data_IF_598698622777
#
_entry.id   IF_598698622777
#
_cell.length_a   1.000
_cell.length_b   1.000
_cell.length_c   1.000
_cell.angle_alpha   90.00
_cell.angle_beta   90.00
_cell.angle_gamma   90.00
#
_symmetry.space_group_name_H-M   'P 1'
#
loop_
_entity.id
_entity.type
_entity.pdbx_description
1 polymer ?
#
# COMPACT_ATOMS: atom_id res chain seq x y z
N UNK A 1 -40.86 -11.55 -15.87
CA UNK A 1 -39.61 -12.18 -15.16
C UNK A 1 -38.70 -12.38 -16.38
N UNK A 2 -37.63 -11.43 -16.05
CA UNK A 2 -36.52 -11.03 -16.94
C UNK A 2 -35.14 -12.15 -16.52
N UNK A 3 -34.75 -12.75 -17.47
CA UNK A 3 -33.50 -13.32 -17.68
C UNK A 3 -32.32 -12.57 -17.80
N UNK A 4 -31.86 -12.37 -17.23
CA UNK A 4 -30.14 -11.22 -17.13
C UNK A 4 -29.26 -12.23 -16.99
N UNK A 5 -28.25 -12.81 -17.82
CA UNK A 5 -27.38 -13.36 -18.20
C UNK A 5 -26.19 -13.31 -16.64
N UNK A 6 -26.24 -13.99 -15.71
CA UNK A 6 -25.60 -14.30 -14.57
C UNK A 6 -23.99 -14.85 -15.22
N UNK A 7 -22.95 -13.96 -14.56
CA UNK A 7 -21.32 -15.00 -15.33
C UNK A 7 -21.00 -15.66 -13.96
N UNK A 8 -20.24 -16.67 -14.04
CA UNK A 8 -19.93 -16.94 -12.91
C UNK A 8 -18.73 -16.09 -12.25
N UNK A 9 -19.30 -15.73 -11.28
CA UNK A 9 -18.05 -14.66 -10.25
C UNK A 9 -16.92 -15.24 -10.08
N UNK A 10 -16.05 -15.03 -9.86
CA UNK A 10 -14.61 -15.04 -9.35
C UNK A 10 -14.44 -14.29 -7.85
N UNK A 11 -14.55 -15.13 -6.82
CA UNK A 11 -14.53 -14.66 -5.00
C UNK A 11 -13.61 -13.43 -4.70
N UNK A 12 -14.02 -12.32 -5.20
CA UNK A 12 -12.98 -11.38 -4.84
C UNK A 12 -13.56 -11.17 -3.26
N UNK A 13 -12.86 -11.27 -2.06
CA UNK A 13 -12.48 -11.28 -0.67
C UNK A 13 -11.53 -10.14 -1.06
N UNK A 14 -12.67 -8.25 -0.29
CA UNK A 14 -12.51 -7.35 0.62
C UNK A 14 -12.39 -7.26 1.09
N UNK A 15 -12.19 -6.32 2.11
CA UNK A 15 -12.23 -5.83 3.65
C UNK A 15 -13.00 -4.71 3.30
N UNK A 16 -14.28 -5.30 4.36
CA UNK A 16 -15.43 -3.95 4.24
C UNK A 16 -16.09 -3.85 5.52
N UNK A 17 -16.43 -2.53 5.84
CA UNK A 17 -17.28 -1.91 7.21
C UNK A 17 -18.41 -0.75 6.75
N UNK A 18 -19.71 -1.46 6.99
CA UNK A 18 -20.77 -0.76 6.96
C UNK A 18 -20.75 0.80 6.95
N UNK A 19 -21.39 1.66 6.80
CA UNK A 19 -21.55 3.36 7.65
C UNK A 19 -22.47 4.18 6.29
N UNK A 20 -23.43 5.28 6.75
CA UNK A 20 -23.79 5.99 5.96
C UNK A 20 -23.15 6.28 4.48
N UNK A 21 -22.13 6.67 4.69
CA UNK A 21 -20.95 6.54 3.31
C UNK A 21 -19.73 6.21 3.53
N UNK A 22 -19.22 5.99 2.41
CA UNK A 22 -17.65 4.69 2.13
C UNK A 22 -16.90 5.40 1.84
N UNK A 23 -16.23 5.41 2.10
CA UNK A 23 -14.49 5.52 1.75
C UNK A 23 -13.90 4.23 0.93
N UNK A 24 -13.37 4.60 -0.49
CA UNK A 24 -12.89 3.43 -1.03
C UNK A 24 -11.30 3.34 -1.05
N UNK A 25 -10.51 2.11 -0.91
CA UNK A 25 -8.75 2.22 -0.77
C UNK A 25 -8.32 0.88 -1.19
N UNK A 26 -7.48 0.89 -2.18
CA UNK A 26 -6.82 0.20 -2.99
C UNK A 26 -5.22 0.12 -2.72
N UNK A 27 -5.04 -1.07 -1.97
CA UNK A 27 -3.85 -1.07 -1.37
C UNK A 27 -2.95 -2.68 -2.03
N UNK A 28 -1.52 -2.66 -2.43
CA UNK A 28 -1.14 -3.31 -2.41
C UNK A 28 -0.10 -4.40 -1.24
N UNK A 29 -1.61 -5.38 -0.55
CA UNK A 29 -0.97 -5.76 0.69
C UNK A 29 0.02 -7.10 0.25
N UNK A 30 -0.40 -7.50 -1.16
CA UNK A 30 0.77 -8.81 -1.52
C UNK A 30 1.51 -8.76 -2.49
N UNK A 31 2.20 -9.08 -2.41
CA UNK A 31 3.16 -9.01 -3.96
C UNK A 31 2.94 -10.79 -4.71
N UNK A 32 4.25 -10.92 -5.98
CA UNK A 32 4.67 -12.29 -6.08
C UNK A 32 3.04 -12.85 -7.00
N UNK A 33 2.71 -12.65 -7.87
CA UNK A 33 1.89 -13.23 -8.51
C UNK A 33 2.22 -14.62 -9.07
N UNK A 34 1.49 -15.24 -9.13
CA UNK A 34 1.95 -16.43 -9.66
C UNK A 34 1.07 -16.42 -10.96
N UNK A 35 2.01 -16.70 -11.94
CA UNK A 35 1.17 -16.20 -13.29
C UNK A 35 0.57 -17.50 -13.66
N UNK A 36 -0.41 -18.80 -13.87
CA UNK A 36 -0.60 -19.58 -13.98
C UNK A 36 -0.63 -19.85 -15.93
N UNK A 37 0.09 -20.60 -16.36
CA UNK A 37 0.32 -20.23 -18.12
C UNK A 37 -1.23 -20.96 -18.26
N UNK A 38 -2.10 -19.99 -18.95
CA UNK A 38 -3.12 -20.24 -19.59
C UNK A 38 -3.03 -20.66 -21.24
N UNK A 39 -4.10 -21.70 -21.09
CA UNK A 39 -4.03 -22.29 -23.12
C UNK A 39 -4.91 -21.26 -23.61
N UNK A 40 -6.04 -20.49 -23.03
CA UNK A 40 -7.10 -19.57 -23.38
C UNK A 40 -8.32 -20.62 -23.56
N UNK A 41 -7.83 -21.71 -23.68
CA UNK A 41 -9.26 -22.86 -24.01
C UNK A 41 -10.11 -23.19 -22.36
N UNK A 42 -9.71 -22.93 -21.23
CA UNK A 42 -10.78 -22.66 -20.15
C UNK A 42 -10.28 -21.45 -19.32
N UNK A 43 -11.70 -21.23 -18.86
CA UNK A 43 -11.20 -19.49 -17.83
C UNK A 43 -10.72 -19.87 -16.88
N UNK A 44 -9.43 -19.02 -16.96
CA UNK A 44 -8.20 -19.15 -15.99
C UNK A 44 -8.74 -19.30 -14.65
N UNK A 45 -8.08 -19.85 -13.60
CA UNK A 45 -8.23 -19.79 -12.22
C UNK A 45 -7.91 -18.19 -11.65
N UNK A 46 -8.71 -17.59 -10.08
CA UNK A 46 -8.58 -16.59 -10.07
C UNK A 46 -6.65 -16.38 -9.46
N UNK A 47 -6.73 -15.20 -9.63
CA UNK A 47 -4.81 -14.59 -9.51
C UNK A 47 -4.83 -14.82 -7.71
N UNK A 48 -4.03 -15.60 -7.57
CA UNK A 48 -3.08 -15.85 -5.86
C UNK A 48 -1.64 -15.19 -5.87
N UNK A 49 -2.32 -14.30 -4.45
CA UNK A 49 -1.11 -13.37 -4.04
C UNK A 49 -0.36 -14.02 -3.17
N UNK A 50 0.46 -14.13 -3.08
CA UNK A 50 1.88 -14.74 -2.09
C UNK A 50 2.21 -13.83 -1.00
N UNK A 51 3.20 -12.94 -0.96
CA UNK A 51 4.02 -12.17 -0.33
C UNK A 51 4.01 -10.86 0.49
N UNK A 52 3.36 -11.26 1.50
CA UNK A 52 2.64 -9.85 2.13
C UNK A 52 3.68 -8.99 2.68
N UNK A 53 2.95 -7.61 2.50
CA UNK A 53 4.21 -6.54 2.69
C UNK A 53 3.53 -5.62 3.72
N UNK A 54 4.21 -5.81 5.03
CA UNK A 54 3.53 -5.05 6.28
C UNK A 54 4.35 -3.36 6.17
N UNK A 55 4.93 -2.84 4.91
CA UNK A 55 5.19 -1.29 4.83
C UNK A 55 3.42 -0.89 4.53
N UNK A 56 2.73 -1.59 3.32
CA UNK A 56 1.61 -1.57 2.84
C UNK A 56 0.55 -1.78 3.64
N UNK A 57 0.48 -2.77 4.92
CA UNK A 57 -0.51 -2.94 5.81
C UNK A 57 -0.59 -1.79 6.54
N UNK A 58 0.14 -0.89 6.43
CA UNK A 58 0.41 0.02 7.79
C UNK A 58 -0.05 0.91 7.26
N UNK A 59 -0.41 1.29 5.95
CA UNK A 59 -1.12 2.39 4.88
C UNK A 59 -2.26 2.25 5.01
N UNK A 60 -2.69 1.07 4.98
CA UNK A 60 -4.19 0.62 5.16
C UNK A 60 -4.78 0.36 6.34
N UNK A 61 -3.81 0.05 7.39
CA UNK A 61 -4.22 0.63 8.99
C UNK A 61 -4.73 2.04 9.29
N UNK A 62 -3.72 2.47 8.66
CA UNK A 62 -3.55 4.24 8.81
C UNK A 62 -5.19 4.72 8.39
N UNK A 63 -5.86 4.11 7.28
CA UNK A 63 -7.03 4.18 6.57
C UNK A 63 -7.98 4.33 7.54
N UNK A 64 -7.72 2.96 8.24
CA UNK A 64 -8.79 2.34 8.93
C UNK A 64 -9.27 3.22 10.00
N UNK A 65 -7.70 3.65 11.14
CA UNK A 65 -7.81 4.72 12.15
C UNK A 65 -8.23 6.16 11.42
N UNK A 66 -7.90 6.54 10.36
CA UNK A 66 -8.83 7.52 10.39
C UNK A 66 -10.02 7.34 10.08
N UNK A 67 -10.49 7.05 9.70
CA UNK A 67 -12.09 6.54 9.46
C UNK A 67 -12.82 6.28 11.24
N UNK A 68 -11.69 5.91 11.84
CA UNK A 68 -12.36 5.32 12.91
C UNK A 68 -12.78 6.62 13.76
N UNK A 69 -11.47 7.25 14.07
CA UNK A 69 -10.97 8.74 14.52
C UNK A 69 -12.10 9.41 14.35
N UNK A 70 -12.68 9.84 12.35
CA UNK A 70 -13.20 10.58 12.42
C UNK A 70 -14.56 10.25 12.99
N UNK A 71 -15.37 9.29 12.94
CA UNK A 71 -16.38 8.23 13.05
C UNK A 71 -16.44 8.73 14.87
N UNK A 72 -15.29 9.02 15.36
CA UNK A 72 -15.19 9.26 17.20
C UNK A 72 -15.67 10.90 17.66
N UNK A 73 -15.08 11.37 16.87
CA UNK A 73 -15.16 12.69 16.71
C UNK A 73 -16.44 13.60 16.24
N UNK A 74 -17.19 14.39 17.39
CA UNK A 74 -18.54 14.71 17.07
C UNK A 74 -18.83 15.78 15.88
N UNK A 75 -17.62 16.67 15.74
CA UNK A 75 -17.03 17.92 14.98
C UNK A 75 -17.06 17.44 13.67
N UNK A 76 -16.78 16.06 13.39
CA UNK A 76 -16.51 16.10 11.90
C UNK A 76 -18.09 14.88 11.67
N UNK A 77 -18.60 15.02 10.34
CA UNK A 77 -19.81 14.69 9.86
C UNK A 77 -20.51 13.90 10.96
N UNK A 78 -21.53 15.13 11.47
CA UNK A 78 -22.31 14.95 12.69
C UNK A 78 -23.53 13.92 12.36
N UNK A 79 -24.15 13.13 13.27
CA UNK A 79 -24.74 12.13 12.85
C UNK A 79 -24.92 11.33 11.52
N UNK A 80 -23.57 11.28 11.03
CA UNK A 80 -22.92 10.38 9.47
C UNK A 80 -21.78 9.63 9.87
N UNK A 81 -22.18 7.92 9.83
CA UNK A 81 -21.18 7.17 9.78
C UNK A 81 -20.07 6.97 8.48
N UNK A 82 -19.11 7.04 8.76
CA UNK A 82 -18.46 6.96 7.64
C UNK A 82 -17.21 5.47 7.47
N UNK A 83 -18.36 4.66 7.03
CA UNK A 83 -17.52 2.99 6.54
C UNK A 83 -16.19 2.91 4.96
N UNK A 84 -16.00 1.80 5.23
CA UNK A 84 -14.45 1.65 3.95
C UNK A 84 -14.98 0.45 3.26
N UNK A 85 -14.24 0.29 2.03
CA UNK A 85 -13.82 -0.98 1.21
C UNK A 85 -12.95 -0.58 0.81
N UNK A 86 -12.04 -2.35 0.87
CA UNK A 86 -10.50 -2.25 0.79
C UNK A 86 -10.27 -3.06 -0.06
N UNK A 87 -9.72 -3.19 -1.13
CA UNK A 87 -9.10 -4.06 -2.20
C UNK A 87 -7.65 -4.58 -2.30
N UNK A 88 -7.51 -5.39 -2.01
CA UNK A 88 -5.43 -6.10 -2.39
C UNK A 88 -5.79 -6.12 -4.11
N UNK A 89 -4.92 -4.82 -4.37
CA UNK A 89 -3.97 -5.14 -5.65
C UNK A 89 -3.32 -5.96 -5.86
N UNK A 90 -2.74 -6.32 -4.88
CA UNK A 90 -1.23 -7.29 -5.32
C UNK A 90 -0.17 -6.56 -6.25
N UNK A 91 0.06 -4.90 -6.58
CA UNK A 91 0.63 -5.08 -7.27
C UNK A 91 0.21 -5.17 -8.61
N UNK A 92 -1.29 -5.70 -9.01
CA UNK A 92 -1.40 -5.48 -10.17
C UNK A 92 -2.31 -4.56 -11.01
N UNK A 93 -2.04 -4.11 -11.96
CA UNK A 93 -3.19 -3.31 -13.04
C UNK A 93 -4.46 -3.63 -13.42
N UNK A 94 -4.45 -4.88 -13.00
CA UNK A 94 -5.61 -5.75 -13.52
C UNK A 94 -6.68 -5.66 -12.42
N UNK A 95 -6.24 -6.06 -11.32
CA UNK A 95 -6.76 -6.13 -9.99
C UNK A 95 -7.06 -4.44 -9.31
N UNK A 96 -5.90 -3.64 -9.54
CA UNK A 96 -6.68 -2.48 -8.63
C UNK A 96 -7.93 -1.92 -9.69
N UNK A 97 -7.90 -2.28 -11.23
CA UNK A 97 -9.18 -2.10 -11.98
C UNK A 97 -10.34 -2.80 -11.51
N UNK A 98 -9.83 -4.08 -10.98
CA UNK A 98 -11.06 -4.65 -11.00
C UNK A 98 -11.67 -4.41 -9.45
N UNK A 99 -10.95 -3.84 -8.59
CA UNK A 99 -11.24 -3.54 -7.01
C UNK A 99 -11.68 -1.71 -7.73
N UNK A 100 -11.48 -1.00 -8.33
CA UNK A 100 -12.06 0.18 -8.66
C UNK A 100 -13.14 -0.13 -8.96
N UNK A 101 -13.95 -0.93 -10.37
CA UNK A 101 -14.82 -1.33 -10.66
C UNK A 101 -15.97 -2.04 -9.67
N UNK A 102 -15.39 -2.71 -8.91
CA UNK A 102 -15.62 -3.15 -7.81
C UNK A 102 -16.66 -1.95 -6.83
N UNK A 103 -15.57 -1.39 -6.02
CA UNK A 103 -16.04 -0.20 -5.19
C UNK A 103 -17.44 0.65 -6.23
N UNK A 104 -17.10 0.71 -7.60
CA UNK A 104 -18.20 1.98 -8.60
C UNK A 104 -18.96 1.27 -8.17
N UNK A 105 -19.35 -0.26 -8.51
CA UNK A 105 -20.57 -0.93 -9.00
C UNK A 105 -21.39 -1.49 -7.74
N UNK A 106 -20.30 -0.87 -6.61
CA UNK A 106 -20.95 -1.80 -4.88
C UNK A 106 -21.47 -3.10 -5.18
N UNK A 107 -21.29 -3.80 -5.99
CA UNK A 107 -21.72 -5.56 -6.46
C UNK A 107 -20.00 -6.06 -6.95
N UNK A 108 -20.17 -7.22 -6.90
CA UNK A 108 -18.39 -7.95 -7.60
C UNK A 108 -18.59 -8.13 -8.87
N UNK A 109 -19.48 -7.68 -9.84
CA UNK A 109 -19.40 -7.21 -11.47
C UNK A 109 -20.47 -6.22 -12.12
N UNK A 110 -19.89 -4.60 -12.81
CA UNK A 110 -20.47 -4.12 -12.99
C UNK A 110 -20.92 -4.48 -14.53
N UNK A 111 -22.48 -4.37 -14.79
CA UNK A 111 -22.74 -4.11 -16.41
C UNK A 111 -22.25 -2.99 -16.72
N UNK A 112 -22.64 -3.37 -17.99
CA UNK A 112 -22.30 -1.87 -18.95
C UNK A 112 -23.53 -0.50 -18.62
N UNK A 113 -23.24 0.31 -18.38
CA UNK A 113 -24.42 1.57 -17.66
C UNK A 113 -24.64 1.65 -16.53
N UNK A 114 -23.90 1.16 -15.49
CA UNK A 114 -24.37 0.79 -13.92
C UNK A 114 -24.26 2.60 -13.64
N UNK A 115 -24.76 3.10 -13.13
CA UNK A 115 -25.25 4.47 -11.97
C UNK A 115 -24.75 4.05 -10.71
N UNK A 116 -24.09 4.65 -10.11
CA UNK A 116 -23.65 4.75 -8.77
C UNK A 116 -24.38 3.71 -7.63
N UNK A 117 -24.65 3.07 -6.97
CA UNK A 117 -25.59 2.63 -5.82
C UNK A 117 -26.59 3.70 -5.78
N UNK A 118 -27.45 3.91 -5.79
CA UNK A 118 -28.59 4.81 -5.05
C UNK A 118 -28.53 4.86 -3.54
N UNK A 119 -28.29 3.60 -2.72
CA UNK A 119 -28.74 3.48 -1.56
C UNK A 119 -27.10 3.85 -0.60
N UNK A 120 -25.95 4.56 -1.47
CA UNK A 120 -24.39 4.19 -0.60
C UNK A 120 -23.48 5.17 -1.12
N UNK A 121 -23.48 6.16 -0.86
CA UNK A 121 -22.60 6.76 -1.86
C UNK A 121 -21.10 6.85 -1.28
N UNK A 122 -20.52 6.24 -2.27
CA UNK A 122 -18.90 6.42 -2.28
C UNK A 122 -18.48 7.53 -2.24
N UNK A 123 -17.98 8.25 -1.72
CA UNK A 123 -17.05 9.86 -2.14
C UNK A 123 -15.56 9.44 -2.18
N UNK A 124 -15.00 8.28 -2.10
CA UNK A 124 -13.81 8.41 -2.93
C UNK A 124 -12.69 7.40 -2.91
N UNK A 125 -11.94 6.87 -3.74
CA UNK A 125 -11.38 5.89 -3.65
C UNK A 125 -9.59 6.27 -2.86
N UNK A 126 -9.05 5.72 -2.16
CA UNK A 126 -7.49 5.87 -1.86
C UNK A 126 -7.01 5.33 -2.82
N UNK A 127 -5.43 5.12 -2.88
CA UNK A 127 -4.54 4.82 -3.96
C UNK A 127 -5.04 4.15 -5.30
N UNK A 128 -3.99 3.47 -6.33
CA UNK A 128 -3.02 2.42 -5.66
C UNK A 128 -2.13 3.17 -5.63
N UNK A 129 -1.14 2.50 -5.01
CA UNK A 129 0.06 2.73 -4.41
C UNK A 129 1.21 3.08 -6.30
N UNK A 130 0.94 1.99 -7.11
CA UNK A 130 2.12 2.28 -7.98
C UNK A 130 1.27 3.34 -9.03
N UNK A 131 2.06 4.60 -9.90
CA UNK A 131 1.23 5.27 -10.33
C UNK A 131 0.47 4.30 -12.01
N UNK A 132 1.32 4.01 -12.41
CA UNK A 132 0.62 2.79 -13.81
C UNK A 132 -0.35 1.99 -13.41
N UNK A 133 -0.67 2.09 -11.83
CA UNK A 133 -2.40 1.24 -11.82
C UNK A 133 -3.21 2.90 -11.37
N UNK A 134 -2.78 3.83 -10.50
CA UNK A 134 -3.57 4.78 -10.21
C UNK A 134 -3.97 5.52 -11.05
N UNK A 135 -2.84 5.65 -12.61
CA UNK A 135 -3.49 6.36 -14.01
C UNK A 135 -5.09 5.43 -14.54
N UNK A 136 -4.60 4.49 -14.44
CA UNK A 136 -6.19 3.15 -15.28
C UNK A 136 -7.18 3.80 -14.10
N UNK A 137 -6.80 3.53 -12.66
CA UNK A 137 -7.95 3.79 -12.15
C UNK A 137 -8.81 4.89 -12.28
N UNK A 138 -7.72 6.33 -12.39
CA UNK A 138 -8.11 7.67 -12.69
C UNK A 138 -9.22 7.93 -14.01
N UNK A 139 -8.89 7.08 -15.21
CA UNK A 139 -9.58 6.98 -15.79
C UNK A 139 -11.26 6.66 -15.82
N UNK A 140 -11.28 5.38 -15.43
CA UNK A 140 -12.69 4.86 -14.96
C UNK A 140 -13.08 5.63 -13.93
N UNK A 141 -12.32 6.23 -13.02
CA UNK A 141 -12.91 7.42 -11.52
C UNK A 141 -13.50 8.46 -12.72
N UNK A 142 -12.65 8.96 -13.39
CA UNK A 142 -12.67 10.03 -14.05
C UNK A 142 -14.45 9.95 -14.63
N UNK A 143 -14.13 9.25 -15.73
CA UNK A 143 -15.72 8.74 -16.30
C UNK A 143 -17.01 9.02 -15.17
N UNK A 144 -16.90 8.49 -13.91
CA UNK A 144 -18.18 8.53 -13.32
C UNK A 144 -18.04 9.53 -12.38
N UNK A 145 -16.99 10.44 -12.28
CA UNK A 145 -17.46 11.53 -11.37
C UNK A 145 -16.55 11.18 -10.09
N UNK A 146 -16.18 9.99 -9.76
CA UNK A 146 -15.91 9.61 -8.51
C UNK A 146 -14.02 10.03 -8.12
N UNK A 147 -14.21 10.68 -7.56
CA UNK A 147 -12.72 11.18 -6.69
C UNK A 147 -11.52 10.05 -6.13
N UNK A 148 -10.48 10.41 -6.96
CA UNK A 148 -9.20 9.24 -6.50
C UNK A 148 -8.46 10.18 -5.89
N UNK A 149 -8.07 9.87 -4.65
CA UNK A 149 -7.71 10.82 -3.17
C UNK A 149 -6.53 10.63 -3.05
N UNK A 150 -5.77 10.32 -3.90
CA UNK A 150 -3.92 10.08 -3.91
C UNK A 150 -3.66 11.13 -4.43
N UNK A 151 -4.27 12.00 -5.74
CA UNK A 151 -4.07 13.38 -5.32
C UNK A 151 -3.65 14.38 -4.48
N UNK A 152 -4.74 14.34 -3.35
CA UNK A 152 -4.91 14.96 -2.47
C UNK A 152 -3.71 14.89 -1.36
N UNK A 153 -3.46 13.32 -0.98
CA UNK A 153 -2.68 12.69 0.15
C UNK A 153 -1.10 13.61 -0.62
N UNK A 154 -0.83 13.49 -2.34
CA UNK A 154 0.73 13.97 -2.92
C UNK A 154 1.08 15.61 -2.10
N UNK A 155 0.25 16.21 -1.41
CA UNK A 155 0.66 17.72 -0.51
C UNK A 155 0.69 17.18 1.05
N UNK A 156 0.63 15.86 0.89
CA UNK A 156 0.47 15.67 3.22
C UNK A 156 1.66 15.78 2.86
N UNK A 157 1.75 16.44 4.50
CA UNK A 157 3.67 16.31 5.12
C UNK A 157 3.81 16.43 6.55
N UNK A 158 3.75 15.64 7.29
CA UNK A 158 3.62 15.51 8.97
C UNK A 158 4.65 14.82 9.55
N UNK A 159 4.85 14.91 10.38
CA UNK A 159 5.96 14.24 11.36
C UNK A 159 5.05 13.11 12.37
N UNK A 160 5.64 12.03 12.47
CA UNK A 160 4.93 10.48 12.86
C UNK A 160 5.54 10.53 14.09
N UNK A 161 5.03 10.31 15.12
CA UNK A 161 5.09 9.84 16.47
C UNK A 161 6.56 9.33 17.10
N UNK A 162 7.27 9.07 15.71
CA UNK A 162 8.58 8.32 16.23
C UNK A 162 9.72 9.57 15.27
N UNK A 163 9.18 10.90 15.25
CA UNK A 163 9.94 11.93 14.68
C UNK A 163 10.19 11.62 13.47
N UNK A 164 9.71 11.00 12.24
CA UNK A 164 10.25 10.51 10.83
C UNK A 164 8.56 11.71 10.45
N UNK A 165 9.80 12.27 8.96
CA UNK A 165 8.87 13.28 8.39
C UNK A 165 8.49 12.36 7.35
N UNK A 166 6.89 12.09 6.98
CA UNK A 166 6.16 11.41 5.91
C UNK A 166 5.99 12.77 5.47
N UNK A 167 6.50 12.23 3.78
CA UNK A 167 5.92 13.65 2.58
C UNK A 167 5.82 12.25 1.40
N UNK A 168 5.61 13.15 -0.06
CA UNK A 168 5.23 12.41 -0.93
C UNK A 168 6.27 13.28 -1.79
N UNK A 169 7.02 12.76 -2.80
CA UNK A 169 7.84 13.35 -4.08
C UNK A 169 6.87 14.08 -4.84
N UNK A 170 7.46 14.60 -5.73
CA UNK A 170 6.65 15.41 -7.20
C UNK A 170 5.70 13.85 -7.88
N UNK A 171 5.95 12.67 -7.82
CA UNK A 171 5.67 11.78 -8.45
C UNK A 171 4.13 11.39 -7.75
N UNK A 172 4.58 11.51 -6.59
CA UNK A 172 3.49 11.14 -5.44
C UNK A 172 3.91 10.27 -4.77
N UNK A 173 5.15 9.65 -4.57
CA UNK A 173 5.94 8.13 -3.90
C UNK A 173 6.55 8.96 -2.84
N UNK A 174 6.63 8.10 -1.98
CA UNK A 174 6.95 8.15 -0.36
C UNK A 174 8.47 7.98 -0.88
N UNK A 175 9.41 9.17 -0.41
CA UNK A 175 10.71 8.22 -0.72
C UNK A 175 11.23 7.24 0.06
N UNK A 176 12.27 6.50 -0.49
CA UNK A 176 12.65 5.40 0.70
C UNK A 176 13.64 6.25 1.37
N UNK A 177 13.19 5.76 2.75
CA UNK A 177 14.30 6.06 3.59
C UNK A 177 14.48 4.99 4.89
N UNK A 178 15.83 4.44 5.23
CA UNK A 178 16.39 2.81 5.09
C UNK A 178 17.46 4.03 6.58
N UNK A 179 17.21 2.93 8.19
CA UNK A 179 18.38 3.31 8.53
C UNK A 179 19.42 1.78 8.71
N UNK A 180 20.64 2.52 8.63
CA UNK A 180 21.57 1.15 8.05
C UNK A 180 21.83 0.69 9.44
N UNK A 181 21.56 -0.47 9.89
CA UNK A 181 21.85 -1.27 11.21
C UNK A 181 23.21 -2.15 11.08
N UNK A 182 24.09 -1.90 12.70
CA UNK A 182 25.23 -2.78 12.48
C UNK A 182 24.75 -3.65 13.86
N UNK A 183 24.68 -5.11 13.59
CA UNK A 183 24.43 -5.69 15.15
C UNK A 183 26.01 -5.95 15.68
N UNK A 184 26.25 -5.07 16.96
CA UNK A 184 27.45 -5.15 17.86
C UNK A 184 27.39 -6.22 18.93
N UNK A 185 27.77 -7.06 19.50
CA UNK A 185 27.72 -8.31 20.58
C UNK A 185 28.36 -7.29 21.72
N UNK A 186 27.50 -7.09 22.79
CA UNK A 186 28.06 -6.66 24.23
C UNK A 186 28.94 -8.12 24.66
N UNK A 187 29.55 -7.26 26.22
CA UNK A 187 30.05 -8.14 26.55
C UNK A 187 29.72 -9.54 27.09
N UNK A 188 28.21 -9.17 27.64
CA UNK A 188 27.59 -10.21 28.18
C UNK A 188 26.82 -10.98 26.91
N UNK A 189 26.88 -10.96 25.65
CA UNK A 189 27.06 -11.83 24.88
C UNK A 189 25.50 -11.23 23.90
N UNK A 190 24.53 -10.27 24.48
CA UNK A 190 23.44 -9.54 23.60
C UNK A 190 23.67 -9.00 22.45
N UNK A 191 22.88 -9.08 21.51
CA UNK A 191 23.25 -8.55 20.15
C UNK A 191 22.35 -6.38 20.13
N UNK A 192 23.31 -5.85 20.45
CA UNK A 192 23.16 -4.40 19.92
C UNK A 192 22.80 -3.77 19.03
N UNK A 193 22.00 -3.19 18.52
CA UNK A 193 21.46 -2.54 17.20
C UNK A 193 21.97 -1.32 16.99
N UNK A 194 23.22 -0.49 16.31
CA UNK A 194 23.84 0.68 16.75
C UNK A 194 23.42 1.00 15.05
N UNK A 195 22.70 2.18 15.03
CA UNK A 195 22.68 2.55 13.44
C UNK A 195 23.95 2.94 13.02
N UNK A 196 24.55 2.31 12.13
CA UNK A 196 25.45 3.18 11.30
C UNK A 196 25.77 4.05 10.40
N UNK A 197 24.38 3.97 9.96
CA UNK A 197 24.61 5.13 8.54
C UNK A 197 22.87 5.08 8.10
N UNK A 198 22.63 5.62 6.99
CA UNK A 198 21.15 5.64 6.82
C UNK A 198 21.54 5.95 5.18
N UNK A 199 20.00 5.45 4.49
CA UNK A 199 19.82 5.57 2.99
C UNK A 199 18.58 6.75 2.90
N UNK A 200 18.50 7.54 2.13
CA UNK A 200 17.42 8.76 2.22
C UNK A 200 17.66 8.28 0.35
N UNK A 201 16.33 7.89 -0.04
CA UNK A 201 16.20 8.40 -1.83
C UNK A 201 15.80 10.26 -2.15
N UNK A 202 15.41 10.35 -1.10
CA UNK A 202 14.84 12.39 -1.37
C UNK A 202 16.26 12.88 -1.41
N UNK A 203 17.43 12.61 -0.81
CA UNK A 203 18.52 13.43 -0.59
C UNK A 203 19.24 13.93 -1.83
N UNK A 204 19.75 14.65 -2.00
CA UNK A 204 20.49 15.28 -3.03
C UNK A 204 21.58 14.45 -3.73
N UNK A 205 22.01 13.67 -4.55
CA UNK A 205 23.28 13.02 -5.51
C UNK A 205 24.50 13.65 -4.60
N UNK A 206 24.73 12.16 -3.83
CA UNK A 206 25.93 12.47 -3.13
C UNK A 206 26.09 12.30 -1.57
N UNK A 207 24.37 12.49 -1.00
CA UNK A 207 23.96 11.94 -0.08
C UNK A 207 22.90 11.43 0.13
N UNK A 208 22.96 10.61 -0.74
CA UNK A 208 21.57 9.70 -0.51
C UNK A 208 21.63 8.52 0.32
N UNK A 209 22.77 8.30 0.53
CA UNK A 209 23.61 6.99 1.09
C UNK A 209 24.65 7.51 1.78
N UNK A 210 24.65 7.26 3.38
CA UNK A 210 25.20 7.96 4.06
C UNK A 210 25.90 6.94 5.30
N UNK A 211 27.50 6.47 5.23
CA UNK A 211 27.58 5.27 6.07
C UNK A 211 28.61 5.88 7.04
N UNK A 212 28.76 6.15 8.14
CA UNK A 212 29.80 5.91 9.51
C UNK A 212 30.45 4.64 9.60
N UNK A 213 31.79 4.46 9.01
CA UNK A 213 32.46 3.25 8.99
C UNK A 213 33.54 3.36 9.95
N UNK A 214 33.59 4.51 10.99
CA UNK A 214 34.28 4.30 12.11
C UNK A 214 32.96 3.63 12.96
N UNK A 215 32.09 3.69 13.23
CA UNK A 215 30.70 3.15 13.55
C UNK A 215 30.78 1.80 14.00
N UNK A 216 31.09 0.98 13.02
CA UNK A 216 30.69 -0.38 12.17
C UNK A 216 31.81 -1.44 13.26
N UNK A 217 31.57 -2.37 13.92
CA UNK A 217 32.00 -3.48 14.74
C UNK A 217 31.99 -4.34 13.71
N UNK A 218 33.53 -4.82 13.02
CA UNK A 218 33.22 -6.42 12.16
C UNK A 218 33.46 -7.57 13.44
N UNK A 219 32.58 -8.43 13.03
CA UNK A 219 32.99 -9.67 13.98
C UNK A 219 34.31 -10.01 12.98
N UNK A 220 35.30 -10.69 14.47
CA UNK A 220 36.51 -10.68 14.46
C UNK A 220 37.84 -10.00 13.55
N UNK A 221 37.57 -8.42 13.79
CA UNK A 221 38.78 -7.75 13.71
C UNK A 221 39.28 -7.70 12.35
N UNK A 222 38.46 -8.33 11.10
CA UNK A 222 38.86 -8.28 9.83
C UNK A 222 37.69 -6.98 9.43
N UNK A 223 38.65 -6.04 8.78
CA UNK A 223 38.48 -4.72 8.05
C UNK A 223 37.37 -4.92 7.01
N UNK A 224 37.81 -5.97 6.00
CA UNK A 224 37.15 -6.74 4.92
C UNK A 224 36.63 -7.96 5.00
N UNK A 225 35.14 -8.10 4.24
CA UNK A 225 34.40 -9.28 4.25
C UNK A 225 35.10 -10.33 2.88
N UNK A 226 35.49 -11.21 2.61
CA UNK A 226 35.59 -11.49 1.12
C UNK A 226 33.97 -12.11 0.86
N UNK A 227 33.51 -11.37 -0.15
CA UNK A 227 32.10 -11.86 -0.47
C UNK A 227 32.45 -13.01 -1.17
N UNK A 228 32.11 -14.65 -0.25
CA UNK A 228 31.87 -16.04 -0.63
C UNK A 228 30.75 -16.57 0.14
N UNK A 229 29.36 -15.87 -0.69
CA UNK A 229 28.12 -16.66 -0.25
C UNK A 229 27.86 -15.69 1.26
N UNK A 230 27.01 -15.52 1.43
CA UNK A 230 25.58 -14.81 2.21
C UNK A 230 26.26 -14.97 3.64
N UNK A 231 27.16 -13.10 3.85
CA UNK A 231 27.12 -12.77 4.85
C UNK A 231 26.57 -11.39 5.10
N UNK A 232 25.98 -11.25 5.55
CA UNK A 232 24.71 -9.42 5.47
C UNK A 232 24.98 -9.23 6.67
N UNK A 233 26.14 -8.53 7.20
CA UNK A 233 26.24 -7.96 8.51
C UNK A 233 25.53 -6.55 8.64
N UNK A 234 24.95 -6.00 7.26
CA UNK A 234 24.66 -4.41 7.82
C UNK A 234 23.14 -4.81 7.33
N UNK A 235 22.03 -4.67 8.08
CA UNK A 235 20.75 -4.56 7.77
C UNK A 235 19.95 -3.54 7.04
N UNK A 236 19.10 -3.04 6.01
CA UNK A 236 18.18 -1.68 5.94
C UNK A 236 16.86 -2.24 6.81
N UNK A 237 16.66 -1.19 8.20
CA UNK A 237 15.27 -1.12 8.50
C UNK A 237 14.71 0.05 7.90
N UNK A 238 13.57 -0.47 7.39
CA UNK A 238 12.49 0.44 6.64
C UNK A 238 11.94 1.52 8.10
N UNK A 239 11.48 2.83 7.63
CA UNK A 239 10.74 3.54 8.37
C UNK A 239 9.04 3.15 7.87
#
# INVERSE_FOLDING_TARGET
>A
MERACRLPTSEVTGLSRDGDITLGGIFPLHDDVEFQQTSFTVKPSPVTCQSFRTQNYQALQAMIFAVEDINRNPNFLPNVTLGFQIYDSCRMRQRSLEGTLWMLAGKKQPPPNFRCQQNRPLMGIIGDAGSSSSIVMAWVLGLYRCPQLLHYVKNVHFKNDGGHEVSFNQFGEVPAQYDIINFQQNADGTLKHVRVGRYDSSALQGQTLIINTSSILWASGVTQVRITRRQQLLFMNGI
#
